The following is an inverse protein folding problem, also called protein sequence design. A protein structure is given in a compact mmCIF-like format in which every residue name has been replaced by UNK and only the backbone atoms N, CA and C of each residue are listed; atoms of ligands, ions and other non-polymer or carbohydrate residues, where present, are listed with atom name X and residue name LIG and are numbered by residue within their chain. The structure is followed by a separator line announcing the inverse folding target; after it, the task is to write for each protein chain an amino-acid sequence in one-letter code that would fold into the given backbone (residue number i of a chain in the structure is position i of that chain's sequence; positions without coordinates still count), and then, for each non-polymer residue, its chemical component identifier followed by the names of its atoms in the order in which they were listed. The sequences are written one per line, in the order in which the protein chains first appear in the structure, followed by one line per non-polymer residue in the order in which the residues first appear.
data_IF_596608286222
#
_entry.id   IF_596608286222
#
_cell.length_a   1.000
_cell.length_b   1.000
_cell.length_c   1.000
_cell.angle_alpha   90.00
_cell.angle_beta   90.00
_cell.angle_gamma   90.00
#
_symmetry.space_group_name_H-M   'P 1'
#
loop_
_entity.id
_entity.type
_entity.pdbx_description
1 polymer ?
#
# COMPACT_ATOMS: atom_id res chain seq x y z
N UNK A 1 -8.58 1.78 2.10
CA UNK A 1 -7.35 1.15 2.00
C UNK A 1 -6.16 2.45 2.90
N UNK A 2 -5.32 1.83 3.63
CA UNK A 2 -4.14 2.40 4.50
C UNK A 2 -3.09 2.58 4.39
N UNK A 3 -2.13 3.08 4.43
CA UNK A 3 -0.73 3.43 3.90
C UNK A 3 0.11 3.67 4.81
N UNK A 4 1.27 2.76 5.43
CA UNK A 4 2.19 3.33 6.20
C UNK A 4 3.64 3.28 5.06
N UNK A 5 4.35 4.71 5.58
CA UNK A 5 5.11 4.91 4.95
C UNK A 5 6.37 4.79 5.53
N UNK A 6 7.58 3.99 5.03
CA UNK A 6 9.08 4.08 5.74
C UNK A 6 9.95 4.73 4.56
N UNK A 7 10.86 5.86 5.55
CA UNK A 7 11.56 6.52 4.26
C UNK A 7 12.56 5.98 4.64
N UNK A 8 13.47 6.27 2.98
CA UNK A 8 14.81 5.56 2.75
C UNK A 8 15.93 6.20 4.27
N UNK A 9 16.72 4.96 5.21
CA UNK A 9 17.43 5.52 6.20
C UNK A 9 19.35 5.68 5.32
N UNK A 10 19.43 5.45 4.03
CA UNK A 10 20.85 6.14 3.38
C UNK A 10 20.17 5.59 1.74
N UNK A 11 21.22 7.10 1.00
CA UNK A 11 20.92 6.75 -0.38
C UNK A 11 22.76 7.59 -1.20
N UNK A 12 22.62 7.03 -1.98
CA UNK A 12 23.98 7.70 -2.54
C UNK A 12 23.82 7.79 -4.03
N UNK A 13 24.44 8.37 -4.90
CA UNK A 13 24.35 8.07 -6.44
C UNK A 13 26.30 7.65 -6.44
N UNK A 14 25.98 6.99 -7.08
CA UNK A 14 27.80 6.64 -7.64
C UNK A 14 28.08 6.67 -8.61
N UNK A 15 29.10 7.61 -9.60
CA UNK A 15 29.78 7.25 -10.51
C UNK A 15 30.68 6.96 -11.38
N UNK A 16 31.34 6.75 -12.35
CA UNK A 16 32.47 6.55 -13.21
C UNK A 16 33.24 7.72 -13.96
N UNK A 17 32.02 8.71 -13.92
CA UNK A 17 32.17 10.28 -14.58
C UNK A 17 33.83 10.58 -14.38
N UNK A 18 33.95 11.25 -16.10
CA UNK A 18 35.33 11.88 -15.94
C UNK A 18 35.44 13.12 -15.15
N UNK A 19 36.56 13.51 -14.50
CA UNK A 19 36.66 14.59 -14.32
C UNK A 19 37.56 15.69 -15.37
N UNK A 20 37.13 17.07 -14.64
CA UNK A 20 37.41 18.19 -15.71
C UNK A 20 38.59 17.82 -16.76
N UNK A 21 39.63 16.78 -16.54
CA UNK A 21 40.75 16.95 -17.31
C UNK A 21 40.05 15.88 -18.74
N UNK A 22 38.86 14.86 -18.42
CA UNK A 22 38.92 14.01 -19.30
C UNK A 22 39.72 12.89 -19.60
N UNK A 23 40.22 12.61 -18.72
CA UNK A 23 41.60 12.07 -18.49
C UNK A 23 41.36 10.95 -17.30
N UNK A 24 40.85 11.84 -16.20
CA UNK A 24 41.06 10.95 -14.86
C UNK A 24 39.58 10.96 -14.52
N UNK A 25 39.07 9.40 -13.92
CA UNK A 25 37.99 9.62 -13.50
C UNK A 25 38.02 9.09 -12.37
N UNK A 26 36.14 10.04 -12.14
CA UNK A 26 36.17 10.51 -11.18
C UNK A 26 34.83 9.18 -10.21
N UNK A 27 35.85 7.82 -9.94
CA UNK A 27 35.28 6.82 -9.59
C UNK A 27 35.33 6.50 -7.92
N UNK A 28 36.15 7.30 -7.33
CA UNK A 28 35.80 7.64 -5.70
C UNK A 28 34.79 8.39 -5.67
N UNK A 29 34.00 8.88 -6.09
CA UNK A 29 33.06 10.15 -5.77
C UNK A 29 31.81 9.17 -5.02
N UNK A 30 30.98 10.02 -4.25
CA UNK A 30 29.59 9.87 -4.20
C UNK A 30 29.08 10.88 -3.83
N UNK A 31 27.82 11.01 -3.47
CA UNK A 31 26.68 12.19 -2.83
C UNK A 31 25.85 11.16 -2.18
N UNK A 32 26.56 10.67 -1.23
CA UNK A 32 25.58 10.25 0.16
C UNK A 32 25.02 11.67 0.98
N UNK A 33 25.24 12.74 0.77
CA UNK A 33 24.25 14.37 1.31
C UNK A 33 24.38 14.87 0.61
N UNK A 34 23.87 14.41 -0.79
CA UNK A 34 23.30 15.80 -1.94
C UNK A 34 21.54 15.55 -1.46
N UNK A 35 20.84 16.79 -2.27
CA UNK A 35 19.22 16.53 -1.84
C UNK A 35 18.77 16.00 -3.27
N UNK A 36 19.68 15.65 -4.41
CA UNK A 36 18.87 14.85 -5.40
C UNK A 36 19.60 13.52 -5.34
N UNK A 37 19.18 12.54 -6.19
CA UNK A 37 19.98 11.33 -6.94
C UNK A 37 19.94 11.62 -8.21
N UNK A 38 20.60 11.06 -9.05
CA UNK A 38 21.40 11.30 -10.12
C UNK A 38 21.56 9.88 -10.60
N UNK A 39 20.49 9.58 -12.00
CA UNK A 39 20.79 8.50 -13.35
C UNK A 39 21.13 9.07 -14.60
N UNK A 40 22.25 8.65 -15.19
CA UNK A 40 22.38 8.98 -16.53
C UNK A 40 24.00 8.28 -17.00
N UNK A 41 23.85 8.56 -18.41
CA UNK A 41 24.74 7.68 -19.35
C UNK A 41 25.05 8.14 -20.11
N UNK A 42 26.45 8.81 -20.75
CA UNK A 42 26.89 9.83 -21.65
C UNK A 42 27.74 8.36 -22.66
N UNK A 43 27.18 8.58 -23.46
CA UNK A 43 28.21 8.19 -24.69
C UNK A 43 29.15 8.86 -25.50
N UNK A 44 30.18 8.15 -25.45
CA UNK A 44 31.28 9.46 -26.41
C UNK A 44 31.70 10.60 -25.91
N UNK A 45 32.42 10.97 -25.17
CA UNK A 45 32.20 12.25 -24.39
C UNK A 45 33.84 12.17 -24.28
N UNK A 46 34.82 11.53 -24.18
CA UNK A 46 36.15 11.47 -24.22
C UNK A 46 36.21 10.81 -25.71
N UNK A 47 35.91 9.62 -26.19
CA UNK A 47 36.18 8.68 -27.33
C UNK A 47 35.20 7.79 -27.63
N UNK A 48 34.88 7.23 -28.60
CA UNK A 48 33.93 6.68 -29.17
C UNK A 48 34.18 5.24 -28.14
N UNK A 49 34.28 4.97 -27.67
CA UNK A 49 34.50 3.48 -26.37
C UNK A 49 34.34 4.06 -25.22
N UNK A 50 34.19 5.10 -25.07
CA UNK A 50 34.11 5.78 -23.70
C UNK A 50 32.47 6.02 -23.18
N UNK A 51 32.29 5.25 -22.17
CA UNK A 51 30.84 5.22 -21.47
C UNK A 51 30.66 6.14 -19.53
N UNK A 52 29.86 7.03 -19.38
CA UNK A 52 30.10 7.49 -18.02
C UNK A 52 28.82 7.06 -17.99
N UNK A 53 28.80 6.39 -16.61
CA UNK A 53 27.70 6.05 -16.10
C UNK A 53 27.53 6.62 -14.69
N UNK A 54 25.82 6.84 -14.18
CA UNK A 54 25.95 7.10 -12.36
C UNK A 54 24.79 6.23 -12.56
N UNK A 55 24.40 5.36 -11.04
CA UNK A 55 23.64 4.44 -10.35
C UNK A 55 23.16 5.01 -9.15
N UNK A 56 22.23 4.77 -9.00
CA UNK A 56 21.89 5.33 -7.38
C UNK A 56 21.16 4.13 -7.03
N UNK A 57 21.49 4.22 -5.31
CA UNK A 57 21.58 3.15 -4.00
C UNK A 57 20.94 4.04 -3.42
N UNK A 58 19.97 3.10 -3.06
CA UNK A 58 18.69 3.18 -1.86
C UNK A 58 18.66 1.88 -1.01
N UNK A 59 18.35 2.38 0.40
CA UNK A 59 18.39 1.22 1.79
C UNK A 59 17.14 1.84 2.59
N UNK A 60 16.66 0.64 3.16
CA UNK A 60 15.16 0.87 4.08
C UNK A 60 15.30 0.41 5.04
N UNK A 61 14.34 0.94 6.28
CA UNK A 61 14.53 0.52 8.02
C UNK A 61 13.73 -0.91 7.90
N UNK A 62 14.38 -1.90 6.96
CA UNK A 62 13.89 -3.24 6.98
C UNK A 62 13.07 -3.89 8.41
N UNK A 63 14.13 -3.32 9.76
CA UNK A 63 13.60 -3.59 11.30
C UNK A 63 12.28 -3.13 11.28
N UNK A 64 11.92 -1.50 10.93
CA UNK A 64 10.96 -0.90 11.18
C UNK A 64 9.90 -1.45 10.67
N UNK A 65 9.49 -1.97 9.60
CA UNK A 65 9.02 -2.91 8.26
C UNK A 65 8.47 -4.18 9.29
N UNK A 66 9.20 -4.79 9.78
CA UNK A 66 9.32 -6.09 10.81
C UNK A 66 9.11 -5.90 11.97
N UNK A 67 8.88 -4.58 12.96
CA UNK A 67 8.31 -4.53 14.17
C UNK A 67 7.10 -3.74 13.76
N UNK A 68 6.79 -3.29 12.83
CA UNK A 68 5.39 -2.95 12.65
C UNK A 68 4.31 -4.31 12.03
N UNK A 69 4.72 -5.08 11.56
CA UNK A 69 3.88 -6.39 11.35
C UNK A 69 3.90 -7.10 12.81
N UNK A 70 5.03 -7.03 13.59
CA UNK A 70 4.73 -7.78 14.69
C UNK A 70 3.50 -7.39 15.66
N UNK A 71 4.00 -6.03 15.67
CA UNK A 71 2.90 -5.08 16.21
C UNK A 71 1.43 -5.32 15.90
N UNK A 72 1.27 -5.80 14.63
CA UNK A 72 -0.24 -5.41 13.79
C UNK A 72 -0.40 -4.28 13.39
N UNK A 73 0.66 -3.21 13.25
CA UNK A 73 0.03 -2.13 12.39
C UNK A 73 -0.16 -1.67 11.00
N UNK A 74 0.83 -2.99 10.25
CA UNK A 74 0.51 -3.94 8.73
C UNK A 74 0.12 -4.83 9.09
N UNK A 75 -0.84 -5.96 8.02
CA UNK A 75 -1.23 -6.55 7.87
C UNK A 75 -0.23 -8.11 7.72
N UNK A 76 0.01 -9.05 8.17
CA UNK A 76 0.76 -10.19 7.27
C UNK A 76 0.59 -10.13 6.50
N UNK A 77 1.83 -10.91 5.78
CA UNK A 77 2.19 -11.37 4.33
C UNK A 77 0.77 -11.60 3.71
N UNK A 78 1.21 -10.98 2.71
CA UNK A 78 -0.16 -11.59 1.41
C UNK A 78 -1.30 -10.71 1.22
N UNK A 79 -1.20 -9.93 2.56
CA UNK A 79 -2.74 -8.80 3.05
C UNK A 79 -2.11 -7.59 2.57
N UNK A 80 -0.60 -7.02 2.40
CA UNK A 80 -0.38 -5.81 1.88
C UNK A 80 0.46 -5.89 1.12
N UNK A 81 0.83 -4.49 0.06
CA UNK A 81 1.71 -4.76 -0.84
C UNK A 81 2.58 -3.89 -0.31
N UNK A 82 3.99 -3.96 -1.18
CA UNK A 82 4.76 -2.63 -0.78
C UNK A 82 5.25 -2.15 -2.38
N UNK A 83 5.64 -0.66 -2.15
CA UNK A 83 5.56 -0.02 -2.99
C UNK A 83 7.11 0.92 -2.94
N UNK A 84 7.45 0.33 -3.62
CA UNK A 84 8.90 2.11 -3.76
C UNK A 84 8.47 3.24 -4.88
N UNK A 85 8.91 4.27 -4.17
CA UNK A 85 8.57 5.57 -4.38
C UNK A 85 9.63 6.37 -4.42
N UNK A 86 9.53 6.97 -5.60
CA UNK A 86 10.65 7.85 -5.89
C UNK A 86 10.06 9.56 -6.91
N UNK A 87 10.37 10.22 -6.25
CA UNK A 87 9.77 11.60 -6.86
C UNK A 87 10.64 12.09 -7.56
N UNK A 88 9.21 12.89 -8.85
CA UNK A 88 11.25 13.26 -10.31
C UNK A 88 11.11 14.93 -9.18
N UNK A 89 12.59 14.77 -9.04
CA UNK A 89 13.24 16.41 -9.22
C UNK A 89 13.06 16.92 -10.38
N UNK A 90 12.77 18.47 -10.73
CA UNK A 90 12.65 19.38 -11.37
C UNK A 90 14.37 19.11 -12.02
N UNK A 91 14.25 19.42 -13.61
CA UNK A 91 15.40 18.67 -13.99
C UNK A 91 15.03 19.30 -15.91
N UNK A 92 16.05 19.90 -16.84
CA UNK A 92 15.93 20.39 -17.99
C UNK A 92 15.61 18.84 -18.89
N UNK A 93 14.78 18.75 -19.93
CA UNK A 93 14.35 17.57 -20.22
C UNK A 93 15.54 16.81 -20.77
N UNK A 94 15.11 15.95 -19.96
CA UNK A 94 16.11 14.88 -21.07
C UNK A 94 15.60 14.41 -22.44
N UNK A 95 16.66 14.40 -23.56
CA UNK A 95 17.15 13.41 -24.43
C UNK A 95 17.23 12.85 -24.94
N UNK A 96 17.40 11.72 -25.10
CA UNK A 96 15.72 11.33 -25.52
C UNK A 96 15.03 10.90 -24.24
N UNK A 97 13.69 11.64 -24.45
CA UNK A 97 12.63 11.51 -23.30
C UNK A 97 12.32 9.98 -22.77
N UNK A 98 12.34 9.12 -23.71
CA UNK A 98 11.29 7.91 -24.11
C UNK A 98 12.71 7.04 -23.50
N UNK A 99 13.00 6.11 -22.11
CA UNK A 99 14.01 5.48 -21.83
C UNK A 99 13.33 4.70 -20.79
N UNK A 100 13.95 3.42 -20.59
CA UNK A 100 13.78 2.25 -18.88
C UNK A 100 14.89 2.41 -17.76
N UNK A 101 14.56 2.77 -17.23
CA UNK A 101 15.16 2.13 -15.58
C UNK A 101 15.04 0.30 -15.14
N UNK A 102 16.25 0.33 -14.99
CA UNK A 102 16.23 -0.85 -13.97
C UNK A 102 16.18 -0.66 -12.91
N UNK A 103 14.52 -1.41 -12.07
CA UNK A 103 15.46 -1.12 -10.28
C UNK A 103 15.79 -2.98 -9.73
N UNK A 104 16.58 -2.59 -8.98
CA UNK A 104 16.74 -4.17 -8.58
C UNK A 104 17.38 -4.32 -7.25
N UNK A 105 17.24 -5.23 -6.65
CA UNK A 105 17.67 -5.31 -5.25
C UNK A 105 19.54 -5.37 -5.19
N UNK A 106 20.19 -4.84 -4.59
CA UNK A 106 21.91 -5.22 -4.22
C UNK A 106 22.29 -6.44 -3.73
N UNK A 107 22.74 -7.08 -4.27
CA UNK A 107 23.48 -8.49 -3.41
C UNK A 107 24.69 -7.66 -3.23
N UNK A 108 25.44 -8.68 -2.37
CA UNK A 108 26.45 -8.69 -1.62
C UNK A 108 26.97 -9.67 -1.52
N UNK A 109 28.36 -10.10 -1.89
CA UNK A 109 29.04 -11.68 -1.34
C UNK A 109 29.28 -11.03 0.13
N UNK A 110 29.90 -10.29 0.24
CA UNK A 110 30.01 -9.88 1.27
C UNK A 110 28.92 -9.51 2.60
N UNK A 111 29.16 -9.57 3.77
CA UNK A 111 28.40 -9.86 4.89
C UNK A 111 27.93 -8.02 5.52
N UNK A 112 29.02 -7.42 4.93
CA UNK A 112 29.12 -5.86 5.13
C UNK A 112 27.71 -5.36 4.03
N UNK A 113 27.07 -3.82 4.83
CA UNK A 113 25.98 -3.31 3.52
C UNK A 113 26.90 -2.25 3.14
N UNK A 114 26.21 -1.35 2.15
CA UNK A 114 27.57 -0.21 1.16
C UNK A 114 27.11 0.71 2.93
N UNK A 115 28.32 1.95 2.54
CA UNK A 115 27.77 3.15 3.25
C UNK A 115 27.36 4.35 2.31
N UNK A 116 26.49 5.17 3.60
CA UNK A 116 26.22 6.16 2.66
C UNK A 116 27.04 7.23 1.99
N UNK A 117 27.82 7.53 2.34
CA UNK A 117 29.18 8.53 2.28
C UNK A 117 28.27 10.03 2.88
N UNK A 118 29.43 10.63 2.24
CA UNK A 118 29.33 12.34 2.69
C UNK A 118 29.35 13.74 1.65
N UNK A 119 29.52 12.83 0.40
CA UNK A 119 29.67 13.92 -0.66
C UNK A 119 28.07 14.42 -1.04
N UNK A 120 28.32 16.02 -1.54
CA UNK A 120 27.29 16.75 -1.59
C UNK A 120 26.87 17.12 -3.22
N UNK A 121 27.78 16.82 -4.18
CA UNK A 121 27.26 17.24 -5.72
C UNK A 121 28.37 16.52 -6.33
N UNK A 122 27.94 16.46 -7.66
CA UNK A 122 29.36 15.35 -8.85
C UNK A 122 30.29 16.82 -9.47
N UNK A 123 29.75 18.06 -9.21
CA UNK A 123 30.16 19.26 -9.86
C UNK A 123 31.71 19.20 -10.21
N UNK A 124 32.35 18.76 -8.98
CA UNK A 124 33.71 18.80 -8.73
C UNK A 124 34.08 16.93 -8.75
N UNK A 125 33.54 16.21 -9.12
CA UNK A 125 33.99 15.08 -9.14
C UNK A 125 35.01 14.49 -8.26
N UNK A 126 34.91 15.19 -6.95
CA UNK A 126 36.12 14.87 -5.88
C UNK A 126 35.99 13.47 -5.46
N UNK A 127 37.40 12.74 -5.38
CA UNK A 127 37.40 11.53 -5.09
C UNK A 127 37.85 11.51 -3.46
N UNK A 128 37.09 11.29 -2.74
CA UNK A 128 36.74 10.62 -1.40
C UNK A 128 37.26 9.68 -0.90
N UNK A 129 37.74 9.12 -1.95
CA UNK A 129 38.38 7.76 -1.63
C UNK A 129 39.61 7.64 -0.40
N UNK A 130 40.44 8.73 -0.85
CA UNK A 130 41.31 8.92 0.73
C UNK A 130 40.77 8.63 1.79
N UNK A 131 39.63 9.52 2.40
CA UNK A 131 39.25 9.38 3.44
C UNK A 131 37.99 8.07 3.98
N UNK A 132 38.15 6.93 2.82
CA UNK A 132 37.51 5.80 2.85
C UNK A 132 36.04 5.97 3.27
N UNK A 133 35.16 6.82 2.80
CA UNK A 133 33.84 7.13 3.56
C UNK A 133 33.16 6.92 2.09
N UNK A 134 32.07 6.22 2.60
CA UNK A 134 30.81 6.00 1.49
C UNK A 134 31.20 4.65 0.80
N UNK A 135 30.16 4.41 0.14
CA UNK A 135 30.53 4.01 -1.18
C UNK A 135 30.59 4.39 -2.62
N UNK A 136 31.23 3.77 -3.54
CA UNK A 136 31.19 4.62 -4.82
C UNK A 136 31.37 3.67 -6.00
N UNK A 137 32.00 3.91 -7.19
CA UNK A 137 31.89 2.97 -8.08
C UNK A 137 32.47 1.32 -8.07
N UNK A 138 33.67 1.87 -7.10
CA UNK A 138 34.71 0.59 -7.25
C UNK A 138 34.61 0.10 -5.88
N UNK A 139 34.16 0.95 -4.36
CA UNK A 139 34.03 0.13 -3.28
C UNK A 139 32.64 0.07 -3.17
N UNK A 140 32.25 -0.87 -2.10
CA UNK A 140 30.98 -1.02 -1.64
C UNK A 140 30.73 -0.06 -0.39
N UNK A 141 32.27 -0.13 0.21
CA UNK A 141 32.58 0.48 2.04
C UNK A 141 33.99 0.22 2.23
N UNK A 142 34.20 1.74 2.45
CA UNK A 142 35.59 2.04 3.00
C UNK A 142 36.81 1.60 1.85
N UNK A 143 37.65 0.42 2.05
CA UNK A 143 38.08 -0.35 1.08
C UNK A 143 37.96 -1.53 0.51
N UNK A 144 36.90 -1.78 0.84
CA UNK A 144 35.80 -2.90 0.50
C UNK A 144 35.38 -2.86 -1.17
N UNK A 145 35.80 -3.56 -2.40
CA UNK A 145 35.55 -3.34 -3.12
C UNK A 145 33.88 -4.05 -3.84
N UNK A 146 33.20 -3.31 -4.39
CA UNK A 146 32.25 -4.47 -5.16
C UNK A 146 32.90 -5.51 -6.25
N UNK A 147 32.51 -7.10 -6.60
CA UNK A 147 32.18 -7.55 -7.13
C UNK A 147 32.83 -7.54 -8.45
N UNK A 148 31.25 -6.46 -8.83
CA UNK A 148 31.79 -5.96 -10.33
C UNK A 148 31.55 -4.10 -9.35
N UNK A 149 32.42 -3.38 -10.62
CA UNK A 149 32.41 -1.73 -10.71
C UNK A 149 31.06 -1.54 -10.97
N UNK A 150 30.07 -0.22 -10.21
CA UNK A 150 29.35 -0.05 -10.23
C UNK A 150 28.44 -0.56 -9.23
N UNK A 151 28.67 -1.30 -8.31
CA UNK A 151 27.42 -2.04 -7.86
C UNK A 151 27.07 -3.34 -8.25
N UNK A 152 26.96 -4.28 -7.63
CA UNK A 152 26.67 -5.59 -7.37
C UNK A 152 24.68 -5.73 -7.16
N UNK A 153 24.04 -6.30 -7.97
CA UNK A 153 22.53 -6.64 -7.44
C UNK A 153 22.25 -7.82 -8.37
N UNK A 154 21.01 -8.33 -7.93
CA UNK A 154 20.14 -9.96 -8.11
C UNK A 154 19.59 -9.74 -9.60
N UNK A 155 19.79 -10.95 -10.76
CA UNK A 155 19.83 -10.74 -11.86
C UNK A 155 18.15 -11.31 -11.88
N UNK A 156 17.84 -12.14 -11.19
CA UNK A 156 16.55 -12.76 -11.07
C UNK A 156 15.30 -12.24 -11.41
N UNK A 157 14.52 -12.75 -12.07
CA UNK A 157 13.29 -11.68 -12.05
C UNK A 157 12.08 -11.58 -11.17
N UNK A 158 12.93 -12.04 -9.89
CA UNK A 158 11.66 -11.46 -8.88
C UNK A 158 12.68 -10.33 -8.31
N UNK A 159 13.67 -9.76 -8.04
CA UNK A 159 14.47 -8.97 -7.62
C UNK A 159 14.72 -7.76 -8.66
N UNK A 160 14.91 -7.78 -10.00
CA UNK A 160 14.53 -7.20 -10.71
C UNK A 160 13.61 -6.79 -11.55
N UNK A 161 13.29 -5.54 -11.79
CA UNK A 161 12.32 -4.71 -12.17
C UNK A 161 12.58 -4.00 -13.24
N UNK A 162 12.06 -3.35 -14.41
CA UNK A 162 12.44 -2.73 -15.79
C UNK A 162 11.22 -1.80 -15.40
N UNK A 163 11.34 -0.92 -15.43
CA UNK A 163 10.29 0.62 -15.86
C UNK A 163 10.54 1.39 -16.79
N UNK A 164 9.42 1.54 -17.27
CA UNK A 164 9.37 2.64 -18.38
C UNK A 164 9.14 4.40 -18.39
N UNK A 165 9.89 5.36 -19.01
CA UNK A 165 9.89 6.50 -18.78
C UNK A 165 9.53 7.47 -20.46
N UNK A 166 8.00 7.84 -20.35
CA UNK A 166 7.43 8.43 -21.57
C UNK A 166 8.06 9.62 -22.00
N UNK A 167 8.40 9.64 -21.11
CA UNK A 167 8.62 11.68 -21.06
C UNK A 167 9.77 12.04 -20.13
N UNK A 168 9.94 11.52 -19.16
CA UNK A 168 11.27 11.55 -18.54
C UNK A 168 11.60 12.10 -17.09
N UNK A 169 10.11 12.56 -17.01
CA UNK A 169 9.69 13.75 -15.78
C UNK A 169 8.90 13.12 -15.05
N UNK A 170 8.49 11.59 -15.31
CA UNK A 170 7.38 11.18 -14.26
C UNK A 170 7.96 10.72 -12.79
N UNK A 171 7.65 10.14 -12.49
CA UNK A 171 7.70 9.68 -10.90
C UNK A 171 8.06 8.00 -10.73
N UNK A 172 8.55 7.53 -10.31
CA UNK A 172 8.79 6.10 -10.03
C UNK A 172 8.07 5.24 -8.95
N UNK A 173 7.15 4.71 -9.26
CA UNK A 173 6.39 3.93 -8.44
C UNK A 173 6.40 2.27 -8.77
N UNK A 174 6.72 1.41 -8.25
CA UNK A 174 6.82 0.28 -8.24
C UNK A 174 6.78 -0.92 -7.12
N UNK A 175 5.60 -1.47 -7.20
CA UNK A 175 5.89 -3.31 -6.87
C UNK A 175 6.41 -3.90 -6.28
N UNK A 176 6.91 -3.78 -5.26
CA UNK A 176 8.45 -4.45 -4.77
C UNK A 176 7.84 -5.32 -3.63
N UNK A 177 6.61 -5.98 -3.59
CA UNK A 177 6.43 -6.71 -2.48
C UNK A 177 7.28 -8.15 -2.22
N UNK A 178 7.49 -8.97 -3.24
CA UNK A 178 8.26 -9.85 -2.91
C UNK A 178 9.51 -9.78 -2.37
N UNK A 179 10.39 -8.90 -3.03
CA UNK A 179 11.52 -8.57 -2.17
C UNK A 179 11.54 -7.81 -1.46
N UNK A 180 10.40 -7.01 -0.75
CA UNK A 180 10.34 -6.80 0.98
C UNK A 180 9.71 -7.73 1.56
N UNK A 181 8.96 -8.88 1.46
CA UNK A 181 8.79 -9.72 1.67
C UNK A 181 9.75 -10.83 2.45
N UNK A 182 10.66 -11.22 1.18
CA UNK A 182 11.94 -11.42 1.50
C UNK A 182 12.76 -11.01 2.53
N UNK A 183 12.92 -9.91 2.59
CA UNK A 183 13.83 -9.27 3.47
C UNK A 183 13.39 -9.06 4.85
N UNK A 184 12.04 -9.02 4.98
CA UNK A 184 11.11 -9.85 6.30
C UNK A 184 11.08 -10.61 7.02
N UNK A 185 10.95 -11.75 6.10
CA UNK A 185 11.28 -13.37 6.22
C UNK A 185 10.42 -13.91 7.39
N UNK A 186 9.07 -13.42 7.51
CA UNK A 186 8.26 -13.39 8.34
C UNK A 186 7.58 -14.81 8.28
N UNK A 187 7.87 -15.29 6.67
CA UNK A 187 6.97 -16.86 6.09
C UNK A 187 8.35 -17.83 6.01
N UNK A 188 9.47 -17.93 6.73
CA UNK A 188 10.50 -18.62 6.58
C UNK A 188 10.87 -18.81 4.95
N UNK A 189 11.14 -20.07 4.64
CA UNK A 189 11.53 -20.14 3.37
C UNK A 189 10.25 -20.46 2.03
N UNK A 190 9.79 -19.98 2.49
CA UNK A 190 8.19 -20.17 1.55
C UNK A 190 8.62 -19.45 0.09
N UNK A 191 8.98 -17.85 0.43
CA UNK A 191 8.91 -17.35 -0.61
C UNK A 191 10.67 -17.14 -0.59
N UNK A 192 11.35 -17.64 -0.09
CA UNK A 192 13.04 -17.57 0.20
C UNK A 192 13.58 -16.32 0.95
N UNK A 193 14.46 -16.23 1.25
CA UNK A 193 15.32 -15.40 2.48
C UNK A 193 16.38 -14.54 1.40
N UNK A 194 16.41 -13.47 1.49
CA UNK A 194 17.46 -12.45 1.13
C UNK A 194 17.80 -10.86 2.40
N UNK A 195 19.16 -11.06 1.96
CA UNK A 195 19.82 -9.77 3.01
C UNK A 195 19.35 -8.20 2.55
N UNK A 196 18.79 -7.76 3.31
CA UNK A 196 18.21 -6.35 3.17
C UNK A 196 19.55 -5.40 2.65
N UNK A 197 20.28 -5.15 1.77
CA UNK A 197 20.95 -4.34 0.92
C UNK A 197 20.63 -3.29 0.19
N UNK A 198 19.41 -3.09 0.21
CA UNK A 198 18.39 -2.05 -0.32
C UNK A 198 18.48 -2.45 -1.94
N UNK A 199 18.14 -1.15 -2.55
CA UNK A 199 18.11 -1.60 -4.33
C UNK A 199 19.02 -0.11 -4.64
N UNK A 200 19.38 -0.90 -6.23
CA UNK A 200 20.29 -0.03 -7.10
C UNK A 200 19.22 0.48 -7.77
N UNK A 201 19.32 1.52 -9.06
CA UNK A 201 18.63 1.99 -9.90
C UNK A 201 19.34 2.68 -11.15
N UNK A 202 19.69 1.54 -12.15
CA UNK A 202 20.43 2.50 -13.22
C UNK A 202 19.31 2.16 -14.41
N UNK A 203 20.07 3.12 -15.89
CA UNK A 203 19.26 2.66 -16.98
C UNK A 203 19.78 1.07 -17.34
N UNK A 204 18.09 0.88 -17.88
CA UNK A 204 18.44 -0.52 -18.52
C UNK A 204 19.98 -0.91 -19.91
N UNK A 205 20.23 -2.21 -19.81
CA UNK A 205 21.25 -2.06 -19.92
C UNK A 205 21.64 -1.61 -21.76
N UNK A 206 20.25 -1.79 -22.60
CA UNK A 206 20.15 -0.80 -23.76
C UNK A 206 20.78 0.28 -24.01
N UNK A 207 20.00 1.01 -22.60
CA UNK A 207 20.16 2.51 -22.65
C UNK A 207 21.33 3.36 -21.98
N UNK A 208 22.01 2.10 -20.85
CA UNK A 208 23.55 2.38 -21.21
C UNK A 208 24.53 2.32 -22.21
N UNK A 209 25.53 3.65 -22.55
CA UNK A 209 26.02 3.84 -23.26
C UNK A 209 26.53 2.28 -23.86
N UNK A 210 26.82 2.10 -24.98
CA UNK A 210 27.90 1.36 -25.65
C UNK A 210 29.45 1.01 -25.34
N UNK A 211 30.07 0.78 -24.91
CA UNK A 211 31.48 -0.11 -24.04
C UNK A 211 32.00 -1.40 -24.49
N UNK A 212 33.22 -1.40 -24.25
CA UNK A 212 33.80 -2.67 -24.36
C UNK A 212 33.08 -3.83 -23.14
N UNK A 213 32.23 -3.55 -22.33
CA UNK A 213 31.41 -4.34 -21.45
C UNK A 213 30.60 -4.17 -21.51
N UNK A 214 29.92 -3.52 -22.68
CA UNK A 214 28.18 -3.23 -23.06
C UNK A 214 28.07 -3.25 -24.42
N UNK A 215 28.41 -3.86 -25.23
CA UNK A 215 28.35 -4.00 -26.77
C UNK A 215 27.08 -3.67 -27.83
N UNK A 216 25.70 -4.01 -26.40
CA UNK A 216 24.60 -3.57 -27.26
C UNK A 216 23.90 -2.45 -26.03
N UNK A 217 24.55 -1.28 -25.80
CA UNK A 217 24.24 -0.16 -24.95
C UNK A 217 24.20 0.61 -26.23
N UNK A 218 23.30 1.77 -25.29
CA UNK A 218 23.55 2.70 -26.63
C UNK A 218 23.96 4.03 -27.67
N UNK A 219 24.33 4.12 -28.44
CA UNK A 219 25.21 4.80 -29.37
C UNK A 219 24.45 6.83 -28.71
N UNK A 220 24.14 6.93 -27.98
CA UNK A 220 23.91 8.14 -27.63
C UNK A 220 23.56 8.39 -26.12
N UNK A 221 23.44 9.64 -25.65
CA UNK A 221 23.49 10.22 -24.39
C UNK A 221 22.16 9.65 -23.67
N UNK A 222 21.99 9.46 -22.82
CA UNK A 222 20.71 9.78 -21.47
C UNK A 222 20.97 10.75 -20.72
N UNK A 223 20.67 11.71 -20.33
CA UNK A 223 21.51 12.79 -19.57
C UNK A 223 20.56 12.58 -18.47
N UNK A 224 19.99 12.83 -17.98
CA UNK A 224 19.53 12.91 -16.68
C UNK A 224 18.21 12.79 -16.16
N UNK A 225 17.93 11.23 -15.27
CA UNK A 225 16.78 11.24 -14.25
C UNK A 225 17.16 11.53 -13.04
N UNK A 226 16.47 12.66 -12.79
CA UNK A 226 16.73 13.26 -10.58
C UNK A 226 15.35 12.65 -10.19
N UNK A 227 15.82 12.42 -9.02
CA UNK A 227 14.93 12.16 -8.22
C UNK A 227 15.29 12.72 -7.02
N UNK A 228 14.26 13.15 -5.81
CA UNK A 228 15.00 13.71 -4.63
C UNK A 228 15.43 13.01 -4.04
N UNK A 229 16.37 13.06 -3.05
CA UNK A 229 17.14 12.35 -2.24
C UNK A 229 16.37 12.23 -0.39
N UNK A 230 16.88 11.38 0.26
CA UNK A 230 16.68 11.72 1.63
C UNK A 230 17.10 12.88 2.44
N UNK A 231 18.26 13.10 2.00
CA UNK A 231 18.47 14.61 3.01
C UNK A 231 17.67 15.67 2.14
N UNK A 232 17.23 15.63 0.87
CA UNK A 232 15.98 16.57 0.70
C UNK A 232 14.96 17.60 1.42
N UNK A 233 14.76 18.65 1.73
CA UNK A 233 13.86 19.71 2.59
C UNK A 233 12.40 19.16 2.50
N UNK A 234 12.26 18.61 1.00
CA UNK A 234 10.77 18.17 0.68
C UNK A 234 10.53 16.82 1.14
N UNK A 235 10.43 17.11 2.40
CA UNK A 235 10.30 15.53 3.76
C UNK A 235 8.96 15.05 2.56
N UNK A 236 8.18 15.16 2.36
CA UNK A 236 7.05 14.26 1.42
C UNK A 236 7.33 13.64 -0.25
N UNK A 237 8.29 14.17 -0.69
CA UNK A 237 9.14 14.02 -1.55
C UNK A 237 10.32 13.07 -1.90
N UNK A 238 10.43 12.44 -0.49
CA UNK A 238 11.86 11.99 -0.11
C UNK A 238 11.54 10.24 -0.59
N UNK A 239 12.48 9.41 -0.59
CA UNK A 239 12.43 7.90 -1.30
C UNK A 239 12.09 7.04 -0.15
N UNK A 240 11.00 6.30 -0.81
CA UNK A 240 10.02 5.71 0.33
C UNK A 240 9.55 4.65 0.01
N UNK A 241 9.18 3.29 1.14
CA UNK A 241 8.23 2.26 0.69
C UNK A 241 7.08 2.56 1.58
N UNK A 242 6.35 2.08 0.67
CA UNK A 242 4.44 2.63 1.00
C UNK A 242 4.12 1.16 1.17
N UNK A 243 3.54 0.29 2.60
CA UNK A 243 3.02 -0.33 2.78
C UNK A 243 1.62 -0.28 2.18
N UNK A 244 0.76 -0.62 1.57
CA UNK A 244 -0.50 -0.25 1.57
C UNK A 244 -1.79 -1.47 1.42
N UNK A 245 -2.39 -1.45 2.21
CA UNK A 245 -3.75 -2.57 2.59
C UNK A 245 -4.86 -2.12 2.29
N UNK A 246 -5.77 -3.14 2.39
CA UNK A 246 -7.16 -2.98 2.75
C UNK A 246 -7.93 -2.99 4.04
N UNK A 247 -7.85 -1.45 4.28
CA UNK A 247 -8.62 -0.88 5.82
C UNK A 247 -10.06 -1.03 5.80
N UNK A 248 -10.41 -1.43 4.92
CA UNK A 248 -12.04 -1.04 4.78
C UNK A 248 -12.82 -2.49 5.68
N UNK A 249 -13.35 -1.36 6.43
CA UNK A 249 -14.39 -2.52 7.52
C UNK A 249 -15.91 -2.80 7.19
N UNK A 250 -16.18 -3.90 6.71
CA UNK A 250 -17.40 -4.45 6.45
C UNK A 250 -18.20 -4.60 7.25
N UNK A 251 -19.00 -4.34 7.89
CA UNK A 251 -20.33 -4.43 8.85
C UNK A 251 -21.47 -6.02 8.14
N UNK A 252 -21.68 -6.81 8.56
CA UNK A 252 -22.69 -7.01 7.78
C UNK A 252 -24.29 -7.17 7.95
N UNK A 253 -24.34 -6.23 8.99
CA UNK A 253 -25.88 -5.67 9.35
C UNK A 253 -26.90 -5.71 8.61
N UNK A 254 -26.74 -4.71 7.62
CA UNK A 254 -27.26 -4.24 6.41
C UNK A 254 -27.41 -4.59 5.67
N UNK A 255 -26.21 -6.45 5.57
CA UNK A 255 -26.46 -7.04 4.61
C UNK A 255 -26.07 -8.73 4.92
N UNK A 256 -26.97 -8.76 5.98
CA UNK A 256 -26.93 -10.27 6.85
C UNK A 256 -27.26 -11.55 5.95
N UNK A 257 -26.27 -12.34 5.70
CA UNK A 257 -26.95 -13.71 4.51
C UNK A 257 -26.80 -15.00 5.02
N UNK A 258 -27.59 -15.79 4.88
CA UNK A 258 -27.68 -17.28 5.07
C UNK A 258 -27.20 -17.85 4.45
N UNK A 259 -26.85 -19.02 4.96
CA UNK A 259 -25.46 -19.87 4.72
C UNK A 259 -26.28 -20.41 3.39
N UNK A 260 -25.54 -20.59 2.15
CA UNK A 260 -26.25 -21.70 1.09
C UNK A 260 -24.90 -22.57 0.45
N UNK A 261 -25.74 -23.53 0.33
CA UNK A 261 -24.60 -24.79 -0.11
C UNK A 261 -23.91 -24.50 -1.82
N UNK A 262 -24.63 -23.48 -2.28
CA UNK A 262 -24.41 -23.30 -4.10
C UNK A 262 -23.15 -22.60 -4.01
N UNK A 263 -22.37 -21.79 -2.77
CA UNK A 263 -21.89 -20.92 -2.42
C UNK A 263 -20.42 -21.30 -1.83
N UNK A 264 -19.24 -21.13 -2.33
CA UNK A 264 -17.64 -21.16 -1.67
C UNK A 264 -18.35 -20.80 0.24
N UNK A 265 -16.68 -21.37 0.68
CA UNK A 265 -17.75 -21.09 2.16
C UNK A 265 -17.43 -19.83 2.90
N UNK A 266 -16.44 -19.41 2.00
CA UNK A 266 -16.11 -17.38 2.58
C UNK A 266 -17.16 -17.03 1.97
N UNK A 267 -17.72 -17.40 1.05
CA UNK A 267 -18.68 -15.97 0.71
C UNK A 267 -20.09 -16.54 1.17
N UNK A 268 -19.84 -17.71 2.83
CA UNK A 268 -20.89 -17.45 3.31
C UNK A 268 -20.97 -17.23 4.60
N UNK A 269 -19.55 -16.07 5.04
CA UNK A 269 -19.19 -15.41 6.24
C UNK A 269 -20.00 -13.95 6.57
N UNK A 270 -20.15 -14.04 7.66
CA UNK A 270 -20.52 -12.44 7.72
C UNK A 270 -19.92 -11.95 9.00
N UNK A 271 -19.54 -10.92 8.50
CA UNK A 271 -18.65 -10.22 9.41
C UNK A 271 -19.35 -9.26 10.66
N UNK A 272 -19.32 -9.00 11.96
CA UNK A 272 -19.76 -8.12 12.65
C UNK A 272 -18.63 -7.19 13.57
N UNK A 273 -19.01 -6.23 13.91
CA UNK A 273 -17.95 -4.99 14.51
C UNK A 273 -18.53 -4.43 15.88
N UNK A 274 -17.79 -4.64 16.56
CA UNK A 274 -17.88 -3.52 17.64
C UNK A 274 -17.03 -3.11 18.31
N UNK A 275 -17.52 -1.21 17.87
CA UNK A 275 -17.04 -0.08 18.48
C UNK A 275 -16.72 -0.03 19.93
N UNK A 276 -16.25 0.00 21.00
CA UNK A 276 -15.84 0.59 22.27
C UNK A 276 -15.34 2.05 22.50
N UNK A 277 -16.19 3.05 22.66
CA UNK A 277 -16.02 4.36 22.42
C UNK A 277 -16.16 4.53 24.25
N UNK A 278 -15.42 5.62 24.77
CA UNK A 278 -15.47 6.47 26.13
C UNK A 278 -15.04 7.40 25.70
N UNK A 279 -15.69 8.44 26.07
CA UNK A 279 -15.69 10.01 25.96
C UNK A 279 -15.11 10.13 25.00
N UNK A 280 -15.84 9.73 23.96
CA UNK A 280 -16.00 10.33 22.09
C UNK A 280 -14.61 9.00 21.90
N UNK A 281 -13.26 8.34 22.46
CA UNK A 281 -12.22 7.78 21.93
C UNK A 281 -12.60 6.54 21.64
N UNK A 282 -12.27 5.93 21.21
CA UNK A 282 -11.67 4.47 20.93
C UNK A 282 -10.70 3.79 21.76
N UNK A 283 -11.20 3.15 22.77
CA UNK A 283 -10.38 2.49 23.78
C UNK A 283 -10.83 1.18 24.17
N UNK A 284 -9.56 0.32 24.27
CA UNK A 284 -9.87 -1.07 24.22
C UNK A 284 -10.68 -1.53 25.72
N UNK A 285 -11.60 -2.89 25.46
CA UNK A 285 -12.28 -3.18 26.65
C UNK A 285 -11.82 -3.64 27.86
N UNK A 286 -12.54 -2.80 28.87
CA UNK A 286 -11.57 -2.76 30.42
C UNK A 286 -10.15 -1.92 30.34
N UNK A 287 -10.00 -0.84 29.38
CA UNK A 287 -8.52 -0.90 29.31
C UNK A 287 -7.69 -1.22 29.16
N UNK A 288 -7.79 -2.69 28.37
CA UNK A 288 -6.68 -4.06 28.33
C UNK A 288 -6.71 -4.57 26.88
N UNK A 289 -6.02 -3.95 26.15
CA UNK A 289 -5.98 -5.22 25.07
C UNK A 289 -5.98 -6.22 24.51
N UNK A 290 -5.56 -7.08 25.92
CA UNK A 290 -6.23 -8.44 25.84
C UNK A 290 -7.63 -9.14 26.06
N UNK A 291 -8.32 -8.00 26.58
CA UNK A 291 -9.61 -7.90 26.74
C UNK A 291 -10.80 -8.32 25.80
N UNK A 292 -10.93 -9.65 25.17
CA UNK A 292 -11.50 -10.10 24.30
C UNK A 292 -12.87 -10.04 24.80
N UNK A 293 -14.08 -8.85 23.58
CA UNK A 293 -14.97 -9.39 23.77
C UNK A 293 -15.43 -11.11 23.46
N UNK A 294 -17.17 -11.29 23.61
CA UNK A 294 -18.13 -12.29 23.11
C UNK A 294 -19.00 -12.00 22.20
N UNK A 295 -19.29 -12.28 21.39
CA UNK A 295 -20.98 -12.35 20.72
C UNK A 295 -21.25 -13.00 21.21
N UNK A 296 -23.02 -13.17 21.31
CA UNK A 296 -24.68 -13.70 21.05
C UNK A 296 -25.07 -13.33 20.62
N UNK A 297 -26.04 -13.94 19.70
CA UNK A 297 -27.15 -13.19 18.93
C UNK A 297 -28.07 -13.84 19.57
N UNK A 298 -29.29 -12.73 19.66
CA UNK A 298 -30.53 -13.30 19.87
C UNK A 298 -31.87 -13.04 19.06
N UNK A 299 -32.92 -13.68 19.11
CA UNK A 299 -34.39 -13.13 18.51
C UNK A 299 -34.42 -11.55 19.09
N UNK A 300 -35.39 -10.77 18.11
CA UNK A 300 -35.76 -9.58 18.31
C UNK A 300 -37.29 -8.99 17.96
N UNK A 301 -38.03 -8.38 18.41
CA UNK A 301 -39.37 -8.13 17.88
C UNK A 301 -38.80 -6.37 17.46
N UNK A 302 -38.14 -6.02 18.48
CA UNK A 302 -38.04 -4.09 18.75
C UNK A 302 -36.64 -3.63 19.16
N UNK A 303 -35.31 -4.59 18.76
CA UNK A 303 -34.04 -4.05 19.08
C UNK A 303 -34.06 -4.39 20.71
N UNK A 304 -34.77 -5.16 21.31
CA UNK A 304 -34.63 -6.13 22.73
C UNK A 304 -34.66 -7.67 22.34
N UNK A 305 -33.55 -8.14 23.04
CA UNK A 305 -32.99 -9.38 23.04
C UNK A 305 -34.27 -10.04 23.59
N UNK A 306 -34.38 -11.61 22.88
CA UNK A 306 -35.73 -11.86 23.40
C UNK A 306 -35.13 -13.47 23.23
N UNK A 307 -35.44 -14.91 24.66
CA UNK A 307 -35.18 -16.01 24.72
C UNK A 307 -33.75 -15.97 24.44
N UNK A 308 -33.46 -17.15 24.22
CA UNK A 308 -32.09 -17.51 24.38
C UNK A 308 -30.94 -17.28 23.55
N UNK A 309 -30.04 -17.15 23.79
CA UNK A 309 -28.56 -17.01 22.16
C UNK A 309 -28.80 -17.99 21.45
N UNK A 310 -28.52 -17.59 20.22
CA UNK A 310 -29.33 -18.47 18.96
C UNK A 310 -27.93 -19.11 18.70
N UNK A 311 -27.81 -20.23 18.03
CA UNK A 311 -26.89 -20.73 17.30
C UNK A 311 -26.42 -20.63 16.35
N UNK A 312 -25.30 -20.24 15.90
CA UNK A 312 -24.60 -20.01 14.67
C UNK A 312 -23.28 -20.82 14.07
N UNK A 313 -22.42 -20.89 13.09
CA UNK A 313 -21.51 -21.80 12.82
C UNK A 313 -20.11 -20.75 12.79
N UNK A 314 -19.34 -21.23 13.39
CA UNK A 314 -17.71 -20.61 13.58
C UNK A 314 -17.24 -21.28 12.44
N UNK A 315 -15.93 -20.68 12.36
CA UNK A 315 -15.17 -20.62 11.20
C UNK A 315 -14.68 -22.53 10.81
N UNK A 316 -14.58 -23.45 12.00
CA UNK A 316 -14.17 -24.64 11.80
C UNK A 316 -15.72 -25.26 11.52
N UNK A 317 -16.68 -24.61 11.18
CA UNK A 317 -18.17 -24.97 10.64
C UNK A 317 -18.95 -25.98 11.94
N UNK A 318 -18.62 -25.32 13.49
CA UNK A 318 -19.16 -26.66 14.46
C UNK A 318 -20.19 -25.10 15.26
N UNK A 319 -21.65 -25.52 15.59
CA UNK A 319 -22.60 -25.00 15.95
C UNK A 319 -22.15 -24.56 17.63
N UNK A 320 -22.42 -23.16 17.46
CA UNK A 320 -22.10 -22.46 18.35
C UNK A 320 -23.16 -20.94 18.97
N UNK A 321 -23.46 -21.09 20.41
CA UNK A 321 -24.05 -20.15 20.89
C UNK A 321 -23.39 -18.45 20.93
N UNK A 322 -22.28 -18.59 21.17
CA UNK A 322 -21.50 -17.37 21.60
C UNK A 322 -19.89 -17.81 20.42
N UNK A 323 -19.55 -16.82 20.52
CA UNK A 323 -18.06 -16.75 19.83
C UNK A 323 -17.28 -15.58 20.17
N UNK A 324 -15.94 -16.15 20.59
CA UNK A 324 -15.00 -14.61 21.45
C UNK A 324 -14.22 -14.24 19.65
N UNK A 325 -14.14 -12.69 20.11
CA UNK A 325 -13.93 -11.77 19.03
C UNK A 325 -12.44 -11.53 18.53
N UNK A 326 -12.41 -10.97 18.03
CA UNK A 326 -10.74 -10.97 17.21
C UNK A 326 -10.32 -9.63 17.48
N UNK A 327 -9.82 -8.80 17.87
CA UNK A 327 -9.28 -7.52 18.31
C UNK A 327 -8.48 -6.90 16.56
N UNK A 328 -9.31 -5.79 16.38
CA UNK A 328 -8.92 -5.09 15.23
C UNK A 328 -7.95 -4.20 15.02
N UNK A 329 -8.36 -2.99 16.24
CA UNK A 329 -7.44 -2.23 16.69
C UNK A 329 -7.77 -1.67 17.57
N UNK A 330 -7.55 -0.42 18.47
CA UNK A 330 -8.10 0.07 19.84
C UNK A 330 -9.49 0.05 19.66
N UNK A 331 -10.25 -0.65 20.99
CA UNK A 331 -11.52 -0.48 21.03
C UNK A 331 -12.27 -1.01 19.80
N UNK A 332 -11.80 -1.27 18.63
CA UNK A 332 -12.11 -2.15 17.54
C UNK A 332 -12.19 -3.40 17.57
N UNK A 333 -13.21 -4.63 17.29
CA UNK A 333 -13.42 -6.15 17.45
C UNK A 333 -13.83 -6.41 16.33
N UNK A 334 -14.15 -7.39 16.13
CA UNK A 334 -14.63 -7.79 15.16
C UNK A 334 -15.18 -9.73 15.05
N UNK A 335 -15.65 -10.43 14.84
CA UNK A 335 -15.89 -11.30 14.60
C UNK A 335 -16.61 -11.89 13.34
N UNK A 336 -16.22 -12.97 12.79
CA UNK A 336 -16.44 -13.95 11.62
C UNK A 336 -16.99 -15.31 11.77
N UNK A 337 -18.18 -15.50 11.41
CA UNK A 337 -19.32 -16.41 11.19
C UNK A 337 -20.41 -16.75 10.17
N UNK A 338 -20.60 -17.53 10.16
CA UNK A 338 -21.56 -18.18 9.16
C UNK A 338 -23.21 -18.80 10.03
N UNK A 339 -24.02 -18.17 9.47
CA UNK A 339 -25.52 -18.71 9.82
C UNK A 339 -26.57 -19.18 9.10
N UNK A 340 -27.02 -20.70 9.64
CA UNK A 340 -27.78 -20.88 8.55
C UNK A 340 -29.36 -20.78 8.61
N UNK A 341 -30.11 -21.59 7.80
CA UNK A 341 -31.39 -20.96 8.20
C UNK A 341 -32.30 -21.21 9.21
N UNK A 342 -31.77 -21.83 10.10
CA UNK A 342 -32.03 -22.19 11.40
C UNK A 342 -32.40 -21.31 12.73
N UNK A 343 -31.70 -20.16 12.24
CA UNK A 343 -31.56 -19.03 12.95
C UNK A 343 -32.32 -18.00 12.55
N UNK A 344 -33.57 -18.53 11.74
CA UNK A 344 -34.92 -17.36 11.16
C UNK A 344 -35.99 -18.48 12.05
N UNK A 345 -36.68 -16.89 12.38
CA UNK A 345 -38.28 -17.39 13.33
C UNK A 345 -39.28 -17.03 12.11
N UNK A 346 -40.49 -17.51 12.59
CA UNK A 346 -41.56 -16.89 11.97
C UNK A 346 -41.93 -15.97 12.59
N UNK A 347 -41.57 -15.94 14.25
CA UNK A 347 -42.40 -14.85 14.60
C UNK A 347 -41.70 -13.70 15.08
N UNK A 348 -39.93 -13.93 15.39
CA UNK A 348 -39.30 -13.03 15.06
C UNK A 348 -38.13 -12.95 13.91
N UNK A 349 -38.95 -12.00 13.53
CA UNK A 349 -38.01 -11.62 12.27
C UNK A 349 -36.43 -10.93 12.65
N UNK A 350 -36.43 -10.75 12.75
CA UNK A 350 -34.75 -9.30 13.51
C UNK A 350 -34.00 -10.78 13.87
N UNK A 351 -33.09 -10.52 13.73
CA UNK A 351 -31.85 -10.86 14.94
C UNK A 351 -30.78 -9.48 15.81
N UNK A 352 -30.67 -9.91 16.76
CA UNK A 352 -30.04 -8.58 17.62
C UNK A 352 -28.62 -9.26 18.05
N UNK A 353 -27.32 -8.54 18.03
CA UNK A 353 -26.25 -9.10 18.79
C UNK A 353 -26.10 -8.41 20.06
N UNK A 354 -25.49 -9.04 20.67
CA UNK A 354 -25.14 -8.33 22.19
C UNK A 354 -23.96 -9.25 22.32
N UNK A 355 -22.90 -8.02 23.10
CA UNK A 355 -21.62 -8.55 23.18
C UNK A 355 -21.21 -8.26 24.89
N UNK A 356 -20.82 -9.62 25.17
CA UNK A 356 -20.35 -9.44 26.51
C UNK A 356 -18.89 -9.75 27.11
N UNK A 357 -18.18 -9.03 27.96
CA UNK A 357 -17.07 -8.95 28.42
C UNK A 357 -17.50 -9.98 30.24
N UNK A 358 -16.47 -10.75 30.41
CA UNK A 358 -16.51 -11.62 31.94
C UNK A 358 -18.37 -11.67 32.20
N UNK A 359 -19.09 -11.50 31.74
CA UNK A 359 -20.25 -11.92 32.04
C UNK A 359 -21.16 -10.82 31.97
N UNK A 360 -20.21 -9.74 31.96
CA UNK A 360 -21.36 -8.54 31.91
C UNK A 360 -21.52 -8.02 30.40
N UNK A 361 -23.13 -7.55 30.48
CA UNK A 361 -22.80 -6.73 28.93
C UNK A 361 -22.06 -5.51 28.31
N UNK A 362 -21.78 -5.72 27.42
CA UNK A 362 -21.18 -4.06 27.01
C UNK A 362 -22.35 -3.44 26.33
N UNK A 363 -22.47 -3.98 24.96
CA UNK A 363 -23.24 -3.53 23.62
C UNK A 363 -24.33 -4.65 23.26
N UNK A 364 -26.03 -3.80 23.26
CA UNK A 364 -26.65 -4.40 22.27
C UNK A 364 -26.47 -3.76 20.91
N UNK A 365 -26.26 -4.19 20.06
CA UNK A 365 -26.27 -3.65 18.55
C UNK A 365 -27.69 -3.22 17.91
N UNK A 366 -27.97 -2.90 17.06
CA UNK A 366 -29.76 -2.71 16.24
C UNK A 366 -29.92 -4.09 16.14
N UNK A 367 -31.30 -3.93 15.78
CA UNK A 367 -31.66 -5.50 14.70
C UNK A 367 -31.33 -5.22 13.66
N UNK A 368 -30.94 -6.69 13.31
CA UNK A 368 -30.60 -6.67 11.78
C UNK A 368 -31.95 -7.81 11.09
N UNK A 369 -32.01 -7.86 9.47
CA UNK A 369 -32.64 -8.75 9.46
C UNK A 369 -31.93 -9.98 8.53
N UNK A 370 -31.98 -11.16 9.00
CA UNK A 370 -31.09 -12.37 8.18
C UNK A 370 -32.14 -12.35 6.73
N UNK A 371 -31.19 -12.99 5.21
CA UNK A 371 -31.70 -12.92 4.19
C UNK A 371 -31.02 -14.00 3.87
N UNK A 372 -31.49 -14.74 2.40
CA UNK A 372 -31.12 -15.82 1.49
C UNK A 372 -30.76 -15.26 0.67
N UNK A 373 -29.47 -15.47 0.24
CA UNK A 373 -29.14 -15.44 -0.82
C UNK A 373 -30.47 -15.13 -2.23
N UNK A 374 -30.24 -14.10 -3.04
CA UNK A 374 -31.00 -14.27 -3.99
C UNK A 374 -30.17 -14.41 -5.10
N UNK A 375 -30.10 -15.66 -5.59
CA UNK A 375 -29.69 -15.82 -7.48
C UNK A 375 -30.33 -15.24 -8.12
N UNK A 376 -31.18 -14.92 -8.26
CA UNK A 376 -32.39 -14.13 -9.12
C UNK A 376 -31.57 -12.75 -9.65
N UNK A 377 -31.35 -12.13 -8.93
CA UNK A 377 -30.21 -10.57 -9.11
C UNK A 377 -29.34 -10.53 -9.64
N UNK A 378 -29.14 -11.43 -11.10
CA UNK A 378 -28.26 -11.39 -12.07
C UNK A 378 -28.41 -10.38 -13.34
N UNK A 379 -28.72 -9.11 -12.47
CA UNK A 379 -28.03 -7.86 -13.55
C UNK A 379 -26.78 -7.40 -14.25
N UNK A 380 -26.28 -8.34 -15.19
CA UNK A 380 -25.01 -8.03 -15.73
C UNK A 380 -24.76 -6.54 -15.58
N UNK A 381 -25.39 -5.23 -16.03
CA UNK A 381 -25.02 -4.12 -15.90
C UNK A 381 -26.08 -3.45 -15.02
N UNK A 382 -25.53 -3.54 -13.64
CA UNK A 382 -26.65 -2.59 -12.97
C UNK A 382 -26.84 -1.45 -12.87
N UNK A 383 -27.81 -0.50 -13.21
CA UNK A 383 -27.95 0.90 -13.19
C UNK A 383 -28.03 1.45 -11.87
N UNK A 384 -27.15 2.30 -11.43
CA UNK A 384 -27.29 2.86 -10.32
C UNK A 384 -27.71 4.42 -10.08
N UNK A 385 -28.71 4.81 -8.99
CA UNK A 385 -29.11 6.03 -8.72
C UNK A 385 -28.28 6.44 -7.76
N UNK A 386 -27.54 7.43 -7.64
CA UNK A 386 -26.52 8.05 -6.72
C UNK A 386 -27.08 8.92 -6.49
N UNK A 387 -27.13 9.37 -4.87
CA UNK A 387 -27.46 10.83 -4.32
C UNK A 387 -26.49 10.80 -3.30
N UNK A 388 -26.06 12.58 -3.08
CA UNK A 388 -25.33 12.83 -2.24
C UNK A 388 -25.77 13.93 -1.16
N UNK A 389 -26.16 12.83 -0.06
CA UNK A 389 -27.64 13.73 0.69
C UNK A 389 -26.82 15.00 1.78
N UNK A 390 -25.45 15.26 1.99
CA UNK A 390 -24.44 16.09 2.59
C UNK A 390 -24.33 17.09 1.68
N UNK A 391 -24.10 17.27 -0.08
CA UNK A 391 -24.30 18.16 -1.03
C UNK A 391 -23.85 19.92 -0.44
N UNK A 392 -23.54 21.00 -0.35
CA UNK A 392 -23.41 22.04 -0.03
C UNK A 392 -23.32 22.60 -1.53
N UNK A 393 -23.94 23.96 -1.16
CA UNK A 393 -23.28 24.99 -2.18
C UNK A 393 -21.54 25.56 -2.25
N UNK A 394 -21.27 25.58 -1.48
CA UNK A 394 -19.73 25.98 -0.97
C UNK A 394 -19.62 25.41 -0.15
N UNK A 395 -17.64 25.48 -0.49
CA UNK A 395 -17.16 24.94 1.21
C UNK A 395 -15.97 25.88 1.35
N UNK A 396 -15.18 25.73 2.51
CA UNK A 396 -14.98 26.94 2.85
C UNK A 396 -13.20 25.82 2.30
N UNK A 397 -12.15 26.72 1.84
CA UNK A 397 -10.97 25.93 0.96
C UNK A 397 -9.63 25.41 2.55
N UNK A 398 -10.36 26.03 3.34
CA UNK A 398 -9.17 25.19 4.75
C UNK A 398 -9.91 24.16 5.94
N UNK A 399 -10.76 23.89 5.27
CA UNK A 399 -11.57 22.63 6.00
C UNK A 399 -11.93 21.34 5.00
N UNK A 400 -11.63 20.58 6.05
CA UNK A 400 -11.64 18.71 5.37
C UNK A 400 -12.97 18.59 5.41
N UNK A 401 -13.71 18.08 4.29
CA UNK A 401 -15.34 17.96 4.54
C UNK A 401 -15.26 16.73 3.86
N UNK A 402 -16.04 15.59 4.66
CA UNK A 402 -16.85 14.30 4.26
C UNK A 402 -18.15 14.49 3.24
N UNK A 403 -17.86 13.86 2.12
CA UNK A 403 -18.70 13.41 1.16
C UNK A 403 -19.50 12.16 1.60
N UNK A 404 -21.04 12.17 1.82
CA UNK A 404 -21.50 10.85 1.74
C UNK A 404 -22.32 10.73 0.27
N UNK A 405 -22.27 9.34 0.06
CA UNK A 405 -23.10 8.76 -0.83
C UNK A 405 -24.16 7.88 -0.66
N UNK A 406 -25.36 8.25 -1.16
CA UNK A 406 -26.35 6.73 -0.93
C UNK A 406 -26.64 6.65 -2.04
N UNK A 407 -26.53 4.96 -2.55
CA UNK A 407 -27.01 4.07 -4.12
C UNK A 407 -28.04 3.70 -3.85
N UNK A 408 -28.54 3.33 -4.92
CA UNK A 408 -29.88 2.47 -4.78
C UNK A 408 -29.97 2.25 -6.48
N UNK A 409 -30.48 0.93 -6.81
CA UNK A 409 -30.83 0.14 -8.24
C UNK A 409 -31.79 1.38 -8.95
N UNK A 410 -31.25 2.19 -10.15
CA UNK A 410 -32.26 2.82 -10.63
C UNK A 410 -33.49 2.25 -10.84
N UNK A 411 -33.95 1.07 -11.12
CA UNK A 411 -35.11 0.23 -11.33
C UNK A 411 -35.80 -0.64 -9.92
N UNK A 412 -34.99 0.12 -9.08
CA UNK A 412 -35.96 -0.15 -7.27
C UNK A 412 -37.10 0.23 -7.04
N UNK A 413 -38.16 -0.16 -7.12
CA UNK A 413 -39.78 0.20 -7.03
C UNK A 413 -40.14 -0.59 -5.52
N UNK A 414 -39.61 0.47 -4.66
CA UNK A 414 -40.45 0.11 -3.13
C UNK A 414 -41.98 -0.05 -3.30
N UNK A 415 -42.63 -1.50 -2.37
CA UNK A 415 -43.47 -1.39 -2.17
C UNK A 415 -44.15 -0.48 -1.13
N UNK A 416 -45.06 -0.63 -0.83
CA UNK A 416 -45.61 0.21 0.73
C UNK A 416 -45.11 0.08 1.86
N UNK A 417 -44.56 -1.25 2.23
CA UNK A 417 -43.60 -1.72 3.53
C UNK A 417 -42.62 -1.32 3.63
N UNK A 418 -41.63 -0.90 2.39
CA UNK A 418 -40.34 -0.84 1.76
C UNK A 418 -40.72 0.80 2.01
N UNK A 419 -41.22 1.48 1.68
CA UNK A 419 -41.13 3.39 1.97
C UNK A 419 -41.81 3.11 3.47
N UNK A 420 -42.21 2.60 4.19
CA UNK A 420 -42.83 2.73 5.60
C UNK A 420 -41.32 2.13 6.38
N UNK A 421 -40.67 1.96 5.64
CA UNK A 421 -39.67 1.40 6.76
C UNK A 421 -38.43 2.79 7.52
N UNK A 422 -38.37 2.32 8.81
CA UNK A 422 -37.58 3.79 9.25
C UNK A 422 -36.10 3.87 8.75
N UNK A 423 -35.20 3.32 8.53
CA UNK A 423 -34.21 2.56 7.48
C UNK A 423 -34.01 2.70 6.02
N UNK A 424 -33.54 3.03 4.69
CA UNK A 424 -33.40 2.71 3.53
C UNK A 424 -32.75 1.54 3.42
N UNK A 425 -32.82 0.83 2.32
CA UNK A 425 -31.95 -0.32 2.10
C UNK A 425 -30.88 -0.04 1.47
N UNK A 426 -29.58 0.07 2.35
CA UNK A 426 -28.47 0.49 1.97
C UNK A 426 -27.77 -0.39 0.87
N UNK A 427 -27.45 -0.01 -0.43
CA UNK A 427 -26.94 -0.89 -1.55
C UNK A 427 -25.46 -0.48 -1.27
N UNK A 428 -24.27 -1.68 -0.99
CA UNK A 428 -23.35 -1.75 -1.44
C UNK A 428 -22.95 -1.62 -2.83
N UNK A 429 -21.75 -1.09 -2.98
CA UNK A 429 -21.17 -0.88 -4.48
C UNK A 429 -19.46 -1.09 -4.28
N UNK A 430 -19.28 -2.52 -4.74
CA UNK A 430 -17.68 -2.94 -4.09
C UNK A 430 -17.23 -1.91 -4.90
N UNK A 431 -15.60 -1.82 -4.82
CA UNK A 431 -14.92 -1.60 -5.50
C UNK A 431 -14.68 0.13 -6.35
N UNK A 432 -16.07 0.83 -5.84
CA UNK A 432 -16.67 2.08 -6.07
C UNK A 432 -15.25 3.15 -6.26
N UNK A 433 -15.19 4.11 -6.36
CA UNK A 433 -13.97 5.17 -7.11
C UNK A 433 -14.69 6.23 -7.23
N UNK A 434 -14.01 7.40 -7.33
CA UNK A 434 -14.16 8.66 -7.34
C UNK A 434 -13.59 9.27 -8.25
N UNK A 435 -13.45 10.30 -9.61
CA UNK A 435 -12.66 11.30 -9.95
C UNK A 435 -13.27 12.95 -9.56
N UNK A 436 -12.84 14.28 -9.64
CA UNK A 436 -13.10 15.24 -9.93
C UNK A 436 -12.84 15.79 -10.75
N UNK A 437 -13.84 16.38 -11.44
CA UNK A 437 -13.61 17.20 -12.72
C UNK A 437 -13.88 18.50 -12.82
N UNK A 438 -13.20 19.64 -13.09
CA UNK A 438 -14.07 21.12 -13.49
C UNK A 438 -14.98 21.35 -14.35
N UNK A 439 -16.41 22.08 -14.25
CA UNK A 439 -17.23 21.95 -15.34
C UNK A 439 -16.82 22.94 -16.92
N UNK A 440 -16.20 23.61 -15.98
CA UNK A 440 -16.03 24.88 -16.75
C UNK A 440 -15.10 24.71 -18.46
N UNK A 441 -13.99 23.69 -17.89
CA UNK A 441 -13.22 23.41 -18.76
C UNK A 441 -12.40 22.15 -18.90
N UNK A 442 -13.78 20.83 -18.75
CA UNK A 442 -13.65 19.52 -18.35
C UNK A 442 -12.20 18.76 -17.68
N UNK A 443 -11.21 20.06 -17.59
CA UNK A 443 -9.88 19.72 -16.78
C UNK A 443 -10.26 18.52 -15.48
N UNK A 444 -9.42 17.34 -15.26
CA UNK A 444 -9.95 16.41 -14.36
C UNK A 444 -8.47 16.94 -13.41
N UNK A 445 -9.40 17.29 -11.78
CA UNK A 445 -8.85 18.15 -10.77
C UNK A 445 -8.00 16.64 -9.84
N UNK A 446 -8.91 15.83 -9.91
CA UNK A 446 -8.65 14.21 -9.14
C UNK A 446 -8.87 13.33 -10.23
N UNK A 447 -7.22 12.65 -10.47
CA UNK A 447 -7.85 11.59 -11.35
C UNK A 447 -8.43 10.02 -10.53
N UNK A 448 -8.50 9.09 -10.81
CA UNK A 448 -8.51 7.58 -10.54
C UNK A 448 -6.95 7.23 -9.82
N UNK A 449 -7.20 6.74 -8.61
CA UNK A 449 -6.00 6.02 -8.04
C UNK A 449 -5.64 5.46 -7.28
N UNK A 450 -4.59 4.87 -7.04
CA UNK A 450 -4.49 4.00 -6.10
C UNK A 450 -3.34 4.29 -4.98
N UNK A 451 -2.40 5.53 -5.01
CA UNK A 451 -1.57 5.99 -5.00
C UNK A 451 -1.46 6.70 -3.63
N UNK A 452 -0.56 6.81 -3.16
CA UNK A 452 -0.36 7.80 -1.50
C UNK A 452 -0.98 8.96 -1.67
N UNK A 453 -0.62 9.73 -3.12
CA UNK A 453 -0.91 10.82 -3.95
C UNK A 453 -2.10 11.33 -4.22
N UNK A 454 -2.71 10.20 -5.08
CA UNK A 454 -4.12 10.06 -5.51
C UNK A 454 -4.86 9.08 -5.25
N UNK A 455 -5.90 8.69 -3.81
CA UNK A 455 -6.18 7.32 -3.53
C UNK A 455 -8.12 7.93 -3.76
N UNK A 456 -8.19 7.22 -4.96
CA UNK A 456 -10.07 7.70 -5.20
C UNK A 456 -10.58 6.30 -4.80
N UNK A 457 -10.47 5.23 -4.08
CA UNK A 457 -11.44 4.49 -4.00
C UNK A 457 -12.04 4.86 -2.72
N UNK A 458 -13.24 4.75 -2.61
CA UNK A 458 -14.05 4.87 -1.13
C UNK A 458 -14.30 4.16 -0.11
N UNK A 459 -14.20 4.50 0.82
CA UNK A 459 -14.24 3.84 2.03
C UNK A 459 -16.03 3.83 2.07
N UNK A 460 -16.54 2.65 2.62
CA UNK A 460 -17.86 2.25 2.95
C UNK A 460 -18.48 1.57 4.16
N UNK A 461 -19.95 2.24 4.52
CA UNK A 461 -20.23 2.12 6.26
C UNK A 461 -21.41 1.39 5.74
N UNK A 462 -21.74 0.14 6.38
CA UNK A 462 -22.96 0.06 5.75
C UNK A 462 -23.93 -0.38 7.39
N UNK A 463 -22.78 0.49 8.42
CA UNK A 463 -24.18 0.04 9.90
C UNK A 463 -24.89 1.26 9.93
#
# INVERSE_FOLDING_TARGET
MAIKRYIANADNTITNAYKEDFNTRGTGSNMGQADILEVFSLYAQRDSGSAELSRILLKFPITDISSSREQGTIPASGSVSFYLKLYNAEHTRTLPRDFYLTVAAVSSSISSSWEEGVGLDMENYTDLTYNKLGSNWINIAGSTAWATAGGDWYTDNISRFTTRFENGDEDLELDVTTVVEQWINTQGNVIGKKDNHGFIIKLSSSYESSSSVNLTGAAQSYYTKKFFARSSEFFFERPKIEARWDSSRRDNRGNFTLSSSALPAENNLNTLYLYNYFRGKLVDVAGDSTAIPVLNLYYSSASVPEGTARYFRNSSNAAVNFLSCSRDSTGVYKVTFSATSSIVSSTYPYLVDVWTHSGSQLHTGSAFLPSGHKFTDTNPNPKYVITMPNLKDSYPDTGTERFRLFARYKNWSPSIYTKAQTSPDALLIESASYKIKRLVDNKVVVAYGTSSTNHTVLSYDVS
#
